data_IF_858841373937
#
_entry.id   IF_858841373937
#
_cell.length_a   1.000
_cell.length_b   1.000
_cell.length_c   1.000
_cell.angle_alpha   90.00
_cell.angle_beta   90.00
_cell.angle_gamma   90.00
#
_symmetry.space_group_name_H-M   'P 1'
#
loop_
_entity.id
_entity.type
_entity.pdbx_description
1 polymer ?
#
# COMPACT_ATOMS: atom_id res chain seq x y z
N UNK A 1 9.49 11.69 56.88
CA UNK A 1 11.07 11.16 57.52
C UNK A 1 11.07 10.19 57.00
N UNK A 2 12.55 10.56 56.43
CA UNK A 2 13.59 9.73 55.37
C UNK A 2 14.45 8.64 55.90
N UNK A 3 14.68 7.73 55.49
CA UNK A 3 16.13 6.86 55.60
C UNK A 3 16.45 5.89 53.94
N UNK A 4 17.38 6.14 53.24
CA UNK A 4 18.61 6.51 53.97
C UNK A 4 19.78 5.62 53.69
N UNK A 5 20.27 4.94 52.75
CA UNK A 5 21.28 3.78 52.38
C UNK A 5 21.57 4.74 51.01
N UNK A 6 23.12 5.00 50.93
CA UNK A 6 24.05 4.74 50.21
C UNK A 6 25.03 4.13 50.13
N UNK A 7 25.34 3.49 48.67
CA UNK A 7 26.63 3.38 48.44
C UNK A 7 27.76 3.86 47.28
N UNK A 8 28.11 3.95 47.17
CA UNK A 8 28.94 4.30 45.72
C UNK A 8 30.49 4.21 45.90
N UNK A 9 30.95 3.68 45.29
CA UNK A 9 32.51 3.11 44.33
C UNK A 9 32.40 3.02 43.14
N UNK A 10 33.02 3.99 42.46
CA UNK A 10 34.54 4.74 42.14
C UNK A 10 35.48 3.58 41.47
N UNK A 11 36.24 4.16 39.93
CA UNK A 11 36.68 3.89 39.29
C UNK A 11 37.12 2.44 39.12
N UNK A 12 37.13 1.84 37.30
CA UNK A 12 38.50 2.61 36.50
C UNK A 12 38.01 2.00 34.91
N UNK A 13 38.16 3.10 33.95
CA UNK A 13 38.51 2.48 32.65
C UNK A 13 40.53 2.55 32.79
N UNK A 14 40.90 1.50 31.99
CA UNK A 14 40.96 1.90 30.52
C UNK A 14 40.89 0.59 29.49
N UNK A 15 41.20 0.95 27.88
CA UNK A 15 42.45 0.41 27.08
C UNK A 15 41.51 -0.95 26.18
N UNK A 16 41.00 -0.22 25.26
CA UNK A 16 42.22 -0.40 23.94
C UNK A 16 43.45 -0.97 23.49
N UNK A 17 43.15 -2.02 22.54
CA UNK A 17 44.14 -3.05 21.85
C UNK A 17 44.39 -3.10 20.75
N UNK A 18 45.27 -2.34 20.28
CA UNK A 18 45.53 -2.29 18.51
C UNK A 18 46.79 -3.44 18.81
N UNK A 19 47.32 -4.43 17.77
CA UNK A 19 48.72 -5.15 17.97
C UNK A 19 49.00 -5.40 16.10
N UNK A 20 49.18 -4.35 15.82
CA UNK A 20 50.53 -5.16 14.69
C UNK A 20 51.64 -5.72 15.44
N UNK A 21 52.53 -6.28 14.74
CA UNK A 21 54.02 -6.36 14.35
C UNK A 21 54.51 -7.94 14.52
N UNK A 22 54.99 -8.37 13.70
CA UNK A 22 56.35 -9.07 13.08
C UNK A 22 56.50 -10.80 13.39
N UNK A 23 56.56 -11.41 13.01
CA UNK A 23 58.62 -11.83 12.24
C UNK A 23 58.36 -13.09 11.38
N UNK A 24 59.38 -12.66 10.43
CA UNK A 24 60.21 -13.95 9.57
C UNK A 24 60.83 -14.31 10.23
N UNK A 25 61.32 -15.54 9.68
CA UNK A 25 62.39 -15.61 8.65
C UNK A 25 62.11 -17.07 7.98
N UNK A 26 62.64 -17.21 6.57
CA UNK A 26 63.90 -16.31 5.43
C UNK A 26 64.19 -17.65 4.34
N UNK A 27 65.18 -16.65 3.40
CA UNK A 27 66.57 -17.71 2.64
C UNK A 27 65.80 -18.43 1.01
N UNK A 28 66.44 -18.14 0.24
CA UNK A 28 67.84 -17.47 -0.58
C UNK A 28 67.43 -17.80 -2.07
N UNK A 29 67.68 -17.03 -2.56
CA UNK A 29 68.73 -16.87 -3.76
C UNK A 29 68.17 -16.45 -5.09
N UNK A 30 68.43 -15.12 -5.75
CA UNK A 30 69.27 -14.87 -6.50
C UNK A 30 69.56 -15.32 -8.09
N UNK A 31 70.25 -14.42 -9.04
CA UNK A 31 70.48 -12.54 -9.29
C UNK A 31 70.24 -11.89 -10.34
N UNK A 32 71.02 -10.73 -10.70
CA UNK A 32 71.49 -10.75 -11.23
C UNK A 32 70.58 -9.54 -12.76
N UNK A 33 70.77 -8.23 -12.67
CA UNK A 33 71.02 -7.41 -13.25
C UNK A 33 71.15 -6.10 -14.10
N UNK A 34 72.07 -5.07 -13.08
CA UNK A 34 72.74 -4.04 -13.77
C UNK A 34 71.33 -2.45 -14.16
N UNK A 35 71.55 -1.59 -13.14
CA UNK A 35 72.02 -0.23 -13.66
C UNK A 35 71.75 0.64 -14.34
N UNK A 36 70.97 2.05 -14.55
CA UNK A 36 72.42 2.64 -14.22
C UNK A 36 71.18 4.53 -13.82
N UNK A 37 70.91 5.39 -13.10
CA UNK A 37 72.04 6.54 -12.97
C UNK A 37 71.17 8.10 -13.64
N UNK A 38 71.00 8.98 -12.54
CA UNK A 38 71.25 10.29 -12.12
C UNK A 38 71.19 11.04 -13.27
N UNK A 39 70.25 12.78 -13.13
CA UNK A 39 70.25 13.61 -12.14
C UNK A 39 69.46 14.74 -12.23
N UNK A 40 69.07 15.52 -11.11
CA UNK A 40 69.24 16.45 -10.28
C UNK A 40 69.47 18.01 -10.96
N UNK A 41 68.74 18.67 -10.65
CA UNK A 41 68.44 19.98 -11.25
C UNK A 41 67.14 20.86 -10.47
N UNK A 42 67.48 21.81 -10.23
CA UNK A 42 66.27 22.62 -9.36
C UNK A 42 67.04 23.99 -9.35
N UNK A 43 67.36 25.42 -8.51
CA UNK A 43 65.63 26.37 -9.02
C UNK A 43 66.08 27.89 -9.83
N UNK A 44 65.16 28.73 -9.15
CA UNK A 44 65.40 30.01 -9.21
C UNK A 44 65.24 30.87 -10.86
N UNK A 45 64.48 32.19 -11.06
CA UNK A 45 64.01 32.38 -10.28
C UNK A 45 62.71 33.53 -10.98
N UNK A 46 62.08 34.49 -10.55
CA UNK A 46 61.54 36.20 -10.54
C UNK A 46 60.14 36.66 -11.38
N UNK A 47 59.59 37.25 -10.70
CA UNK A 47 58.19 38.44 -11.25
C UNK A 47 57.00 38.44 -10.74
N UNK A 48 56.41 39.22 -9.44
CA UNK A 48 55.73 39.17 -8.89
C UNK A 48 54.75 40.69 -9.76
N UNK A 49 53.81 41.07 -10.12
CA UNK A 49 52.47 42.09 -10.00
C UNK A 49 51.19 41.56 -10.61
N UNK A 50 50.57 41.90 -9.39
CA UNK A 50 49.07 42.49 -9.47
C UNK A 50 48.80 43.37 -8.69
N UNK A 51 47.88 44.48 -8.80
CA UNK A 51 46.39 43.87 -8.96
C UNK A 51 45.13 44.50 -10.14
N UNK A 52 44.03 43.93 -9.61
CA UNK A 52 42.99 44.30 -9.48
C UNK A 52 41.84 44.39 -11.12
N UNK A 53 40.81 42.95 -11.03
CA UNK A 53 39.77 43.14 -11.05
C UNK A 53 38.95 41.92 -10.83
N UNK A 54 37.93 42.04 -9.81
CA UNK A 54 36.97 41.17 -9.49
C UNK A 54 36.50 40.23 -10.60
N UNK A 55 36.22 38.48 -10.28
CA UNK A 55 35.36 38.21 -11.28
C UNK A 55 34.08 37.88 -10.25
N UNK A 56 33.12 38.22 -11.45
CA UNK A 56 31.56 38.13 -11.14
C UNK A 56 31.64 36.25 -10.90
N UNK A 57 30.36 36.13 -10.18
CA UNK A 57 29.66 34.89 -9.77
C UNK A 57 29.14 34.55 -11.39
N UNK A 58 29.62 33.56 -12.18
CA UNK A 58 29.26 33.11 -13.37
C UNK A 58 28.73 31.74 -12.50
N UNK A 59 27.39 31.58 -12.82
CA UNK A 59 26.23 30.54 -12.21
C UNK A 59 26.23 29.95 -13.52
N UNK A 60 26.88 28.28 -13.33
CA UNK A 60 26.53 27.50 -14.33
C UNK A 60 25.36 27.51 -15.07
N UNK A 61 25.27 27.90 -16.19
CA UNK A 61 23.80 27.95 -17.09
C UNK A 61 23.62 26.53 -17.14
N UNK A 62 22.50 26.12 -16.49
CA UNK A 62 21.68 24.74 -16.87
C UNK A 62 21.00 24.79 -19.04
N UNK A 63 22.05 23.84 -19.12
CA UNK A 63 21.64 23.47 -20.67
C UNK A 63 20.51 22.69 -20.58
N UNK A 64 19.19 23.34 -21.00
CA UNK A 64 18.59 22.21 -20.94
C UNK A 64 18.69 21.23 -21.32
N UNK A 65 18.05 19.59 -21.17
CA UNK A 65 18.68 18.46 -21.95
C UNK A 65 17.27 18.59 -23.30
N UNK A 66 18.53 18.93 -24.22
CA UNK A 66 17.74 18.92 -25.54
C UNK A 66 16.78 17.51 -25.89
N UNK A 67 15.71 18.10 -26.37
CA UNK A 67 14.67 17.43 -26.89
C UNK A 67 14.64 16.22 -27.66
N UNK A 68 16.08 16.01 -28.97
CA UNK A 68 15.96 14.96 -29.86
C UNK A 68 16.76 13.90 -28.38
N UNK A 69 17.26 14.08 -27.04
CA UNK A 69 17.34 12.79 -26.42
C UNK A 69 16.19 11.98 -26.23
N UNK A 70 15.25 12.84 -25.77
CA UNK A 70 13.88 11.78 -25.61
C UNK A 70 13.66 10.95 -26.79
N UNK A 71 13.97 11.26 -28.19
CA UNK A 71 13.15 10.47 -29.43
C UNK A 71 14.25 9.23 -29.82
N UNK A 72 15.46 9.33 -29.43
CA UNK A 72 16.86 7.98 -29.50
C UNK A 72 16.33 7.18 -28.77
N UNK A 73 15.14 7.25 -27.28
CA UNK A 73 14.70 6.17 -26.20
C UNK A 73 13.96 5.08 -27.17
N UNK A 74 13.89 4.99 -27.86
CA UNK A 74 12.91 4.14 -28.41
C UNK A 74 13.21 2.62 -29.15
N UNK A 75 14.78 2.90 -29.11
CA UNK A 75 15.45 1.54 -29.85
C UNK A 75 15.67 0.63 -28.95
N UNK A 76 15.43 0.41 -27.55
CA UNK A 76 15.41 -1.22 -27.15
C UNK A 76 14.00 -1.89 -27.37
N UNK A 77 14.21 -2.46 -28.39
CA UNK A 77 12.88 -3.33 -29.03
C UNK A 77 11.79 -4.23 -27.47
N UNK A 78 12.89 -4.68 -26.45
CA UNK A 78 12.48 -5.25 -25.48
C UNK A 78 11.71 -4.13 -24.37
N UNK A 79 11.98 -3.16 -24.57
CA UNK A 79 11.50 -1.94 -23.55
C UNK A 79 10.45 -1.60 -24.15
N UNK A 80 10.35 -1.20 -25.69
CA UNK A 80 9.50 -0.44 -26.25
C UNK A 80 8.13 -1.21 -26.05
N UNK A 81 8.47 -2.98 -26.22
CA UNK A 81 6.79 -3.35 -25.91
C UNK A 81 6.23 -3.08 -24.44
N UNK A 82 6.89 -1.97 -23.62
CA UNK A 82 6.34 -1.65 -22.29
C UNK A 82 5.49 -0.51 -22.77
N UNK A 83 5.01 0.04 -23.19
CA UNK A 83 4.14 0.85 -23.77
C UNK A 83 2.85 0.48 -23.36
N UNK A 84 2.83 -0.22 -25.01
CA UNK A 84 1.31 -1.57 -24.93
C UNK A 84 1.10 -2.87 -23.65
N UNK A 85 2.05 -2.31 -22.67
CA UNK A 85 1.95 -3.44 -21.71
C UNK A 85 1.68 -2.38 -20.30
N UNK A 86 2.02 -1.13 -20.53
CA UNK A 86 1.62 -0.18 -19.54
C UNK A 86 -0.13 0.06 -19.95
N UNK A 87 -0.68 -0.09 -20.76
CA UNK A 87 -2.26 -0.69 -21.63
C UNK A 87 -2.90 -1.33 -20.45
N UNK A 88 -2.43 -2.51 -20.55
CA UNK A 88 -2.82 -3.51 -19.86
C UNK A 88 -2.87 -3.23 -18.30
N UNK A 89 -2.17 -2.54 -17.38
CA UNK A 89 -2.42 -1.88 -15.89
C UNK A 89 -3.44 -0.87 -16.21
N UNK A 90 -3.89 0.06 -17.65
CA UNK A 90 -4.43 0.56 -16.76
C UNK A 90 -5.81 0.06 -17.71
N UNK A 91 -5.97 -0.86 -18.21
CA UNK A 91 -7.34 -1.62 -18.51
C UNK A 91 -7.53 -2.59 -17.38
N UNK A 92 -6.92 -2.75 -16.09
CA UNK A 92 -7.27 -3.10 -15.69
C UNK A 92 -7.39 -2.81 -14.25
N UNK A 93 -7.49 -1.48 -14.26
CA UNK A 93 -8.36 -0.44 -13.30
C UNK A 93 -9.12 -0.88 -12.97
N UNK A 94 -10.04 -1.04 -13.63
CA UNK A 94 -11.82 -1.91 -13.39
C UNK A 94 -11.75 -2.80 -12.46
N UNK A 95 -10.69 -3.25 -12.15
CA UNK A 95 -10.38 -4.04 -10.57
C UNK A 95 -10.06 -3.84 -9.89
N UNK A 96 -9.74 -2.72 -9.68
CA UNK A 96 -8.98 -1.70 -8.64
C UNK A 96 -10.61 -1.07 -7.98
N UNK A 97 -11.11 -0.45 -9.15
CA UNK A 97 -12.09 0.38 -8.55
C UNK A 97 -13.64 -0.13 -8.75
N UNK A 98 -14.27 -1.08 -10.10
CA UNK A 98 -15.16 -1.21 -10.39
C UNK A 98 -15.59 -2.75 -9.48
N UNK A 99 -14.78 -3.38 -9.44
CA UNK A 99 -14.95 -4.67 -9.22
C UNK A 99 -15.47 -4.46 -7.59
N UNK A 100 -14.18 -3.91 -6.76
CA UNK A 100 -14.34 -3.19 -5.28
C UNK A 100 -16.27 -2.31 -5.05
N UNK A 101 -16.02 -1.34 -5.85
CA UNK A 101 -17.27 -0.78 -6.17
C UNK A 101 -18.30 -1.30 -6.17
N UNK A 102 -18.98 -2.18 -7.06
CA UNK A 102 -19.76 -2.92 -7.11
C UNK A 102 -20.09 -3.85 -6.35
N UNK A 103 -19.07 -4.55 -5.51
CA UNK A 103 -19.29 -5.37 -4.27
C UNK A 103 -19.48 -4.70 -3.22
N UNK A 104 -19.03 -3.35 -2.68
CA UNK A 104 -19.53 -2.38 -1.83
C UNK A 104 -20.91 -1.89 -2.06
N UNK A 105 -21.87 -2.15 -3.06
CA UNK A 105 -22.53 -1.73 -3.53
C UNK A 105 -23.94 -2.98 -3.22
N UNK A 106 -23.69 -3.77 -3.72
CA UNK A 106 -24.62 -5.51 -3.91
C UNK A 106 -24.50 -5.53 -2.16
N UNK A 107 -23.66 -5.84 -1.74
CA UNK A 107 -23.24 -6.14 0.09
C UNK A 107 -24.39 -4.81 0.94
N UNK A 108 -24.38 -3.67 0.21
CA UNK A 108 -25.10 -2.48 1.25
C UNK A 108 -26.47 -2.78 0.84
N UNK A 109 -26.43 -2.88 -0.61
CA UNK A 109 -28.44 -3.22 -1.20
C UNK A 109 -28.92 -4.36 -0.41
N UNK A 110 -27.82 -5.79 -0.39
CA UNK A 110 -28.66 -7.12 -0.16
C UNK A 110 -28.70 -6.79 1.88
N UNK A 111 -27.78 -6.15 2.74
CA UNK A 111 -28.64 -5.40 3.70
C UNK A 111 -29.70 -4.64 4.12
N UNK A 112 -29.66 -3.94 3.19
CA UNK A 112 -31.21 -2.71 3.18
C UNK A 112 -32.25 -4.14 2.28
N UNK A 113 -32.21 -4.74 1.59
CA UNK A 113 -32.81 -5.77 0.93
C UNK A 113 -33.43 -6.75 2.04
N UNK A 114 -32.82 -7.16 3.00
CA UNK A 114 -32.89 -8.05 4.38
C UNK A 114 -33.76 -7.16 5.69
N UNK A 115 -33.48 -5.91 5.16
CA UNK A 115 -33.83 -5.49 6.41
C UNK A 115 -35.19 -4.65 6.52
N UNK A 116 -35.50 -4.59 5.21
CA UNK A 116 -36.51 -4.30 4.51
C UNK A 116 -37.90 -5.29 3.96
N UNK A 117 -37.33 -6.55 4.57
CA UNK A 117 -38.00 -7.30 4.34
C UNK A 117 -38.25 -8.12 2.39
N UNK A 118 -37.66 -7.23 1.61
CA UNK A 118 -37.63 -7.20 0.38
C UNK A 118 -37.09 -8.86 0.01
N UNK A 119 -36.16 -9.17 0.65
CA UNK A 119 -35.15 -10.22 0.14
C UNK A 119 -35.53 -11.24 1.49
N UNK A 120 -35.53 -12.36 1.56
CA UNK A 120 -35.50 -13.76 2.64
C UNK A 120 -33.86 -13.90 3.04
N UNK A 121 -33.61 -14.21 4.21
CA UNK A 121 -32.31 -14.53 4.14
C UNK A 121 -31.84 -16.28 3.49
N UNK A 122 -30.78 -16.54 3.43
CA UNK A 122 -30.29 -17.57 2.94
C UNK A 122 -30.65 -18.78 3.32
N UNK A 123 -31.29 -19.16 4.65
CA UNK A 123 -31.39 -20.13 5.09
C UNK A 123 -32.90 -20.29 4.86
N UNK A 124 -33.62 -19.45 4.23
CA UNK A 124 -35.02 -19.89 3.86
C UNK A 124 -36.10 -19.86 5.07
N UNK A 125 -35.58 -19.00 6.24
CA UNK A 125 -35.99 -18.47 7.42
C UNK A 125 -37.34 -17.65 7.09
N UNK A 126 -38.66 -17.92 7.63
CA UNK A 126 -39.32 -16.28 7.34
C UNK A 126 -39.03 -15.76 8.42
N UNK A 127 -37.79 -15.71 9.33
CA UNK A 127 -37.98 -14.36 10.00
C UNK A 127 -37.61 -13.26 9.37
N UNK A 128 -38.19 -12.11 10.01
CA UNK A 128 -38.17 -10.79 10.30
C UNK A 128 -37.45 -10.84 11.24
N UNK A 129 -35.49 -10.82 10.33
CA UNK A 129 -34.69 -10.62 11.02
C UNK A 129 -34.59 -9.08 11.97
N UNK A 130 -34.94 -8.71 11.60
CA UNK A 130 -35.31 -6.69 12.01
C UNK A 130 -36.28 -6.43 12.49
N UNK A 131 -36.78 -6.56 13.86
CA UNK A 131 -38.18 -5.96 14.09
C UNK A 131 -37.75 -4.51 14.49
N UNK A 132 -38.01 -2.86 13.83
CA UNK A 132 -37.58 -2.02 14.06
C UNK A 132 -37.31 -1.19 13.33
N UNK A 133 -37.70 -1.20 11.96
CA UNK A 133 -37.75 -0.31 10.71
C UNK A 133 -39.12 -0.01 10.50
N UNK A 134 -39.48 0.87 11.11
CA UNK A 134 -40.84 1.57 10.36
C UNK A 134 -41.39 1.29 8.88
N UNK A 135 -42.16 0.99 8.42
CA UNK A 135 -42.61 1.19 7.23
C UNK A 135 -42.74 2.84 6.37
N UNK A 136 -41.81 2.52 5.11
CA UNK A 136 -41.77 3.63 4.43
C UNK A 136 -40.22 4.06 4.47
N UNK A 137 -40.11 4.15 6.12
CA UNK A 137 -38.30 4.98 6.64
C UNK A 137 -37.21 3.83 5.82
N UNK A 138 -36.12 4.68 4.90
CA UNK A 138 -35.10 4.42 4.94
C UNK A 138 -33.80 3.61 5.76
N UNK A 139 -33.29 3.02 5.96
CA UNK A 139 -32.62 2.51 7.19
C UNK A 139 -31.73 2.93 7.46
N UNK A 140 -31.24 3.64 8.76
CA UNK A 140 -30.09 4.79 8.48
C UNK A 140 -29.02 3.91 8.57
N UNK A 141 -27.63 3.93 8.62
CA UNK A 141 -26.21 3.42 8.86
C UNK A 141 -26.24 2.76 10.04
N UNK A 142 -26.11 3.20 11.52
CA UNK A 142 -26.17 2.91 12.48
C UNK A 142 -27.16 1.61 12.83
N UNK A 143 -28.45 0.98 12.31
CA UNK A 143 -28.95 0.18 12.13
C UNK A 143 -28.53 -0.66 11.06
N UNK A 144 -28.35 -0.45 10.01
CA UNK A 144 -27.62 -1.41 8.95
C UNK A 144 -26.29 -1.73 9.47
N UNK A 145 -25.42 -1.24 10.55
CA UNK A 145 -24.21 -1.80 11.01
C UNK A 145 -24.30 -2.70 12.08
N UNK A 146 -25.96 -2.43 12.63
CA UNK A 146 -26.55 -4.00 13.94
C UNK A 146 -26.74 -4.88 13.09
N UNK A 147 -27.73 -4.93 11.51
CA UNK A 147 -27.94 -5.94 10.20
C UNK A 147 -26.87 -6.53 10.03
N UNK A 148 -25.34 -6.09 9.73
CA UNK A 148 -24.19 -6.35 9.18
C UNK A 148 -23.89 -7.40 10.21
N UNK A 149 -23.38 -6.68 11.40
CA UNK A 149 -23.22 -7.45 12.42
C UNK A 149 -23.41 -8.43 12.55
N UNK A 150 -24.81 -9.06 13.10
CA UNK A 150 -25.67 -9.65 13.85
C UNK A 150 -25.02 -11.15 12.20
N UNK A 151 -25.70 -10.00 11.04
CA UNK A 151 -25.13 -11.22 9.35
C UNK A 151 -23.60 -12.08 10.17
N UNK A 152 -22.73 -11.17 10.25
CA UNK A 152 -21.68 -11.69 9.95
C UNK A 152 -21.59 -12.56 11.51
N UNK A 153 -21.92 -12.63 12.83
CA UNK A 153 -21.91 -13.44 13.51
C UNK A 153 -22.08 -15.05 12.72
N UNK A 154 -23.45 -14.84 12.16
CA UNK A 154 -24.12 -15.89 11.31
C UNK A 154 -23.24 -17.01 10.39
N UNK A 155 -22.31 -15.89 9.68
CA UNK A 155 -21.22 -16.38 8.68
C UNK A 155 -20.26 -17.14 9.57
N UNK A 156 -20.13 -16.15 10.61
CA UNK A 156 -18.73 -16.82 11.32
C UNK A 156 -19.45 -18.62 11.86
N UNK A 157 -20.48 -18.52 11.77
CA UNK A 157 -21.03 -20.27 12.40
C UNK A 157 -20.72 -21.48 11.71
N UNK A 158 -20.40 -20.76 10.01
CA UNK A 158 -20.01 -22.07 9.18
C UNK A 158 -18.75 -22.33 9.20
N UNK A 159 -17.21 -22.08 9.58
CA UNK A 159 -16.46 -21.76 9.68
C UNK A 159 -15.78 -22.57 11.01
N UNK A 160 -16.75 -22.11 11.91
CA UNK A 160 -16.72 -22.90 13.38
C UNK A 160 -17.02 -24.36 13.02
N UNK A 161 -18.20 -24.29 12.55
CA UNK A 161 -19.21 -25.95 12.32
C UNK A 161 -17.95 -26.54 11.68
N UNK A 162 -17.25 -25.88 10.71
CA UNK A 162 -16.28 -26.97 10.06
C UNK A 162 -15.33 -27.22 10.87
N UNK A 163 -15.10 -26.10 10.94
CA UNK A 163 -13.33 -26.54 12.25
C UNK A 163 -13.83 -27.51 13.09
N UNK A 164 -14.81 -27.64 14.12
CA UNK A 164 -15.09 -28.75 15.05
C UNK A 164 -15.13 -29.94 14.51
N UNK A 165 -15.94 -29.74 13.09
CA UNK A 165 -15.84 -31.46 12.16
C UNK A 165 -14.47 -32.19 12.47
N UNK A 166 -13.45 -31.02 12.09
CA UNK A 166 -12.25 -31.82 12.19
C UNK A 166 -11.51 -31.95 13.28
N UNK A 167 -12.04 -31.08 15.01
CA UNK A 167 -11.82 -31.61 15.69
C UNK A 167 -12.49 -32.55 16.25
N UNK A 168 -13.21 -33.18 15.50
CA UNK A 168 -14.32 -34.23 16.65
C UNK A 168 -13.49 -35.59 16.95
N UNK A 169 -12.37 -35.71 15.93
CA UNK A 169 -11.50 -36.64 16.34
C UNK A 169 -10.33 -36.61 17.87
N UNK A 170 -10.67 -35.37 18.51
CA UNK A 170 -9.94 -34.99 19.07
C UNK A 170 -10.10 -35.08 20.78
N UNK A 171 -9.39 -35.16 21.78
CA UNK A 171 -9.92 -35.69 23.15
C UNK A 171 -10.73 -34.21 23.46
N UNK A 172 -11.93 -34.71 24.66
CA UNK A 172 -13.09 -33.51 24.76
C UNK A 172 -12.07 -31.99 25.55
N UNK A 173 -11.26 -31.93 26.13
CA UNK A 173 -10.64 -31.35 26.77
C UNK A 173 -9.86 -30.15 25.45
N UNK A 174 -9.22 -30.82 24.74
CA UNK A 174 -9.13 -30.17 23.08
C UNK A 174 -10.01 -29.31 22.57
N UNK A 175 -11.20 -29.99 22.21
CA UNK A 175 -12.51 -29.90 21.51
C UNK A 175 -13.04 -28.32 22.51
N UNK A 176 -12.81 -28.51 23.54
CA UNK A 176 -13.46 -27.08 24.21
C UNK A 176 -12.44 -25.96 24.23
N UNK A 177 -11.46 -26.61 24.35
CA UNK A 177 -10.31 -25.28 23.94
C UNK A 177 -10.46 -24.77 23.10
N UNK A 178 -10.63 -25.54 21.88
CA UNK A 178 -10.67 -24.84 20.37
C UNK A 178 -12.14 -24.14 20.22
N UNK A 179 -13.05 -24.23 20.72
CA UNK A 179 -14.48 -24.20 20.93
C UNK A 179 -14.58 -22.61 21.30
N UNK A 180 -13.64 -22.63 22.82
CA UNK A 180 -13.16 -21.23 23.62
C UNK A 180 -12.41 -20.47 22.75
N UNK A 181 -11.34 -20.49 22.30
CA UNK A 181 -10.74 -20.18 21.50
C UNK A 181 -11.23 -18.83 20.51
N UNK A 182 -12.04 -20.07 19.37
CA UNK A 182 -12.69 -19.52 18.39
C UNK A 182 -13.97 -18.65 19.22
N UNK A 183 -14.62 -18.83 19.87
CA UNK A 183 -15.70 -18.14 20.59
C UNK A 183 -14.76 -16.81 20.55
N UNK A 184 -13.80 -16.52 21.64
CA UNK A 184 -13.13 -14.94 21.79
C UNK A 184 -12.61 -14.50 20.75
N UNK A 185 -11.82 -15.18 19.57
CA UNK A 185 -11.74 -14.27 18.48
C UNK A 185 -13.17 -13.87 17.85
N UNK A 186 -13.71 -14.95 17.81
CA UNK A 186 -15.47 -14.35 17.11
C UNK A 186 -15.53 -13.19 17.54
N UNK A 187 -15.59 -13.43 18.70
CA UNK A 187 -16.32 -11.88 19.91
C UNK A 187 -15.38 -10.57 19.86
N UNK A 188 -14.60 -11.00 19.70
CA UNK A 188 -13.39 -9.95 19.64
C UNK A 188 -13.23 -9.12 18.41
N UNK A 189 -13.52 -10.06 17.06
CA UNK A 189 -13.45 -9.63 15.70
C UNK A 189 -14.69 -9.04 15.70
N UNK A 190 -15.79 -9.72 16.64
CA UNK A 190 -17.66 -8.18 15.72
C UNK A 190 -17.14 -7.08 16.57
N UNK A 191 -16.81 -7.51 18.20
CA UNK A 191 -16.64 -5.72 18.19
C UNK A 191 -15.71 -5.21 18.30
N UNK A 192 -14.81 -4.94 17.17
CA UNK A 192 -13.95 -4.45 16.66
C UNK A 192 -15.01 -2.91 15.96
N UNK A 193 -14.49 -1.82 16.25
CA UNK A 193 -14.75 -0.71 14.84
C UNK A 193 -15.32 -1.24 13.67
N UNK A 194 -16.41 -0.90 12.51
CA UNK A 194 -15.93 -1.41 11.62
C UNK A 194 -14.98 -1.02 10.83
N UNK A 195 -14.23 0.00 10.76
CA UNK A 195 -12.76 0.47 9.96
C UNK A 195 -12.12 -0.72 9.84
N UNK A 196 -11.92 -1.01 11.58
CA UNK A 196 -10.61 -2.11 11.89
C UNK A 196 -10.84 -3.61 11.06
N UNK A 197 -12.06 -3.77 11.55
CA UNK A 197 -12.60 -5.28 10.91
C UNK A 197 -12.73 -5.34 9.33
N UNK A 198 -12.54 -4.37 9.00
CA UNK A 198 -12.53 -3.70 7.10
C UNK A 198 -10.49 -4.91 7.23
N UNK A 199 -9.63 -4.40 7.95
CA UNK A 199 -8.40 -4.75 7.68
C UNK A 199 -7.73 -6.21 8.08
N UNK A 200 -8.88 -6.83 8.95
CA UNK A 200 -8.67 -8.36 9.25
C UNK A 200 -8.38 -9.04 8.13
N UNK A 201 -9.35 -8.96 6.88
CA UNK A 201 -9.12 -9.81 5.53
C UNK A 201 -7.80 -9.54 5.48
N UNK A 202 -7.54 -8.66 5.15
CA UNK A 202 -5.77 -7.99 4.34
C UNK A 202 -4.95 -9.08 4.93
N UNK A 203 -4.63 -8.33 6.25
CA UNK A 203 -3.77 -9.42 7.23
C UNK A 203 -3.61 -10.68 7.32
N UNK A 204 -4.66 -11.35 7.10
CA UNK A 204 -5.34 -12.77 6.91
C UNK A 204 -4.54 -13.12 5.53
N UNK A 205 -5.23 -12.23 4.46
CA UNK A 205 -3.95 -12.68 2.99
C UNK A 205 -2.92 -12.52 3.09
N UNK A 206 -1.86 -11.96 3.91
CA UNK A 206 -0.88 -11.38 3.76
C UNK A 206 0.13 -12.73 4.66
N UNK A 207 -0.83 -12.70 5.54
CA UNK A 207 -0.31 -14.29 6.43
C UNK A 207 -0.12 -15.21 6.13
N UNK A 208 -1.32 -15.58 5.03
CA UNK A 208 -1.41 -17.00 4.18
C UNK A 208 -0.40 -17.07 3.25
N UNK A 209 0.05 -15.63 2.36
CA UNK A 209 0.95 -15.42 1.48
C UNK A 209 2.17 -15.48 2.02
N UNK A 210 2.43 -15.18 3.55
CA UNK A 210 3.39 -15.16 3.97
C UNK A 210 4.36 -16.43 4.02
N UNK A 211 2.88 -17.35 5.03
CA UNK A 211 3.08 -19.15 5.26
C UNK A 211 3.26 -19.79 4.00
N UNK A 212 3.15 -19.19 2.76
CA UNK A 212 3.13 -20.18 1.13
C UNK A 212 4.56 -19.65 0.74
N UNK A 213 5.31 -18.25 0.98
CA UNK A 213 6.69 -18.22 0.75
C UNK A 213 7.48 -19.04 2.10
N UNK A 214 7.09 -19.17 3.15
CA UNK A 214 7.74 -20.36 4.37
C UNK A 214 7.65 -21.65 3.53
N UNK A 215 6.68 -22.01 3.14
CA UNK A 215 6.82 -23.68 2.25
C UNK A 215 7.56 -23.37 1.23
N UNK A 216 7.56 -22.43 0.30
CA UNK A 216 8.22 -22.12 -0.95
C UNK A 216 9.73 -22.33 -0.80
N UNK A 217 10.22 -22.08 0.24
CA UNK A 217 11.51 -22.13 0.70
C UNK A 217 12.00 -23.35 0.61
N UNK A 218 11.40 -24.48 1.13
CA UNK A 218 11.58 -25.64 0.76
C UNK A 218 11.50 -26.39 -0.29
N UNK A 219 10.48 -26.22 -1.32
CA UNK A 219 10.36 -26.17 -2.69
C UNK A 219 10.47 -25.39 -3.40
N UNK A 220 11.69 -26.15 -4.69
CA UNK A 220 12.01 -25.09 -5.50
C UNK A 220 10.80 -24.47 -6.41
N UNK A 221 9.69 -25.79 -6.95
CA UNK A 221 8.43 -25.59 -7.82
C UNK A 221 7.61 -24.67 -7.62
N UNK A 222 7.83 -24.38 -6.15
CA UNK A 222 7.21 -23.58 -5.97
C UNK A 222 7.47 -21.95 -5.23
N UNK A 223 9.09 -21.95 -4.76
CA UNK A 223 9.63 -20.85 -5.56
C UNK A 223 9.65 -20.50 -6.33
N UNK A 224 9.79 -20.99 -7.58
CA UNK A 224 9.50 -20.28 -8.90
C UNK A 224 8.48 -19.98 -9.24
N UNK A 225 6.85 -20.55 -8.56
CA UNK A 225 5.53 -20.10 -8.83
C UNK A 225 5.62 -19.09 -7.80
N UNK A 226 6.01 -18.53 -6.72
CA UNK A 226 5.95 -17.47 -5.61
C UNK A 226 6.53 -16.00 -6.12
N UNK A 227 8.00 -16.38 -6.75
CA UNK A 227 8.70 -15.28 -7.49
C UNK A 227 8.10 -14.77 -9.00
N UNK A 228 7.10 -16.01 -9.60
CA UNK A 228 6.64 -15.43 -10.55
C UNK A 228 5.36 -14.80 -10.32
N UNK A 229 4.46 -14.96 -9.78
CA UNK A 229 3.07 -14.45 -9.34
C UNK A 229 3.27 -13.15 -8.07
N UNK A 230 3.59 -13.38 -7.09
CA UNK A 230 4.05 -12.61 -5.89
C UNK A 230 4.90 -11.67 -6.16
N UNK A 231 5.97 -11.21 -7.07
CA UNK A 231 6.79 -10.05 -7.30
C UNK A 231 6.69 -9.87 -8.16
N UNK A 232 6.65 -8.16 -8.65
CA UNK A 232 6.74 -7.38 -9.32
C UNK A 232 7.90 -7.33 -10.49
N UNK A 233 8.47 -7.64 -11.44
CA UNK A 233 9.67 -7.16 -11.94
C UNK A 233 9.43 -5.64 -12.90
N UNK A 234 10.40 -5.11 -12.92
CA UNK A 234 10.63 -3.63 -14.01
C UNK A 234 10.02 -4.08 -15.65
N UNK A 235 9.58 -5.53 -15.90
CA UNK A 235 9.08 -6.09 -16.83
C UNK A 235 7.65 -6.38 -16.57
N UNK A 236 6.75 -5.36 -16.68
CA UNK A 236 5.19 -5.79 -16.81
C UNK A 236 4.79 -6.75 -17.85
N UNK A 237 5.23 -7.78 -18.31
CA UNK A 237 5.00 -8.94 -19.04
C UNK A 237 3.72 -10.05 -18.17
N UNK A 238 3.58 -9.44 -16.87
CA UNK A 238 2.72 -10.76 -15.85
C UNK A 238 1.93 -9.28 -14.87
N UNK A 239 0.88 -8.46 -15.52
CA UNK A 239 0.32 -7.78 -14.88
C UNK A 239 -0.51 -7.66 -13.86
N UNK A 240 -0.98 -8.36 -13.83
CA UNK A 240 -1.50 -8.98 -12.64
C UNK A 240 -0.54 -9.23 -11.31
N UNK A 241 0.80 -9.40 -11.47
CA UNK A 241 1.75 -9.19 -10.29
C UNK A 241 1.79 -7.98 -9.59
N UNK A 242 1.09 -6.93 -10.18
CA UNK A 242 0.85 -5.70 -8.94
C UNK A 242 0.23 -5.55 -8.65
N UNK A 243 -0.89 -6.30 -8.92
CA UNK A 243 -1.93 -6.27 -7.03
C UNK A 243 -1.54 -7.58 -6.24
N UNK A 244 -1.02 -8.67 -7.23
CA UNK A 244 -0.97 -9.72 -5.77
C UNK A 244 0.35 -9.25 -5.04
N UNK A 245 1.71 -8.76 -5.44
CA UNK A 245 2.72 -8.51 -5.17
C UNK A 245 2.39 -7.23 -3.80
N UNK A 246 1.67 -6.58 -3.54
CA UNK A 246 1.10 -5.89 -2.18
C UNK A 246 1.35 -6.74 -1.02
N UNK A 247 0.48 -8.28 -1.26
CA UNK A 247 0.51 -8.55 -0.38
C UNK A 247 1.13 -9.68 -0.04
N UNK A 248 2.42 -9.49 -0.64
CA UNK A 248 3.71 -10.75 -0.76
C UNK A 248 4.57 -9.86 0.32
N UNK A 249 4.91 -10.72 1.47
CA UNK A 249 5.78 -10.38 2.46
C UNK A 249 7.06 -12.00 2.41
N UNK A 250 7.93 -11.64 2.38
CA UNK A 250 9.19 -12.56 2.51
C UNK A 250 10.26 -12.73 3.98
N UNK A 251 9.37 -11.68 4.52
CA UNK A 251 10.01 -11.26 6.37
C UNK A 251 9.08 -11.30 7.19
N UNK A 252 9.12 -11.81 8.33
CA UNK A 252 8.33 -12.03 10.03
C UNK A 252 8.40 -10.18 9.99
N UNK A 253 9.48 -9.33 9.80
CA UNK A 253 9.48 -8.12 10.30
C UNK A 253 9.14 -7.04 9.29
N UNK A 254 9.10 -7.43 7.70
CA UNK A 254 7.86 -6.69 6.68
C UNK A 254 6.67 -7.03 7.14
N UNK A 255 6.16 -7.98 7.37
CA UNK A 255 4.74 -8.73 7.66
C UNK A 255 4.08 -8.06 8.63
N UNK A 256 5.12 -7.95 9.98
CA UNK A 256 4.14 -7.59 11.11
C UNK A 256 4.23 -5.48 11.25
N UNK A 257 5.48 -5.17 10.84
CA UNK A 257 5.52 -3.55 10.12
C UNK A 257 4.75 -3.48 9.78
N UNK A 258 4.39 -3.75 8.22
CA UNK A 258 3.22 -3.86 7.55
C UNK A 258 2.07 -3.80 8.06
N UNK A 259 1.44 -5.11 8.53
CA UNK A 259 0.05 -5.65 8.84
C UNK A 259 -0.19 -4.55 10.25
N UNK A 260 0.77 -4.36 11.75
CA UNK A 260 1.05 -3.12 12.55
C UNK A 260 0.54 -1.90 12.15
N UNK A 261 0.90 -1.31 10.69
CA UNK A 261 1.07 0.07 10.16
C UNK A 261 -0.16 0.56 9.56
N UNK A 262 -0.88 -0.84 8.80
CA UNK A 262 -2.44 -1.16 7.98
C UNK A 262 -3.04 -1.04 9.23
N UNK A 263 -2.72 -1.66 10.44
CA UNK A 263 -4.32 -1.79 11.59
C UNK A 263 -4.15 -0.19 12.03
N UNK A 264 -3.05 0.83 12.59
CA UNK A 264 -3.27 1.74 12.72
C UNK A 264 -4.02 2.85 12.23
N UNK A 265 -3.33 2.95 11.16
CA UNK A 265 -3.90 3.76 10.08
C UNK A 265 -5.11 4.13 9.28
N UNK A 266 -5.65 2.51 9.14
CA UNK A 266 -7.21 2.74 8.43
C UNK A 266 -8.36 2.61 9.26
N UNK A 267 -7.96 2.45 10.61
CA UNK A 267 -9.41 3.12 11.87
C UNK A 267 -9.06 4.66 11.61
N UNK A 268 -8.20 5.26 11.29
CA UNK A 268 -8.25 6.82 11.69
C UNK A 268 -8.69 7.13 10.19
N UNK A 269 -8.43 6.61 9.30
CA UNK A 269 -8.46 6.78 8.12
C UNK A 269 -9.98 6.98 7.51
N UNK A 270 -10.60 5.87 7.66
CA UNK A 270 -11.80 5.76 7.16
C UNK A 270 -13.24 5.93 8.31
N UNK A 271 -12.80 6.06 9.41
CA UNK A 271 -13.80 6.12 10.86
C UNK A 271 -13.80 8.06 10.57
N UNK A 272 -13.06 8.54 10.73
CA UNK A 272 -13.05 10.06 10.82
C UNK A 272 -13.35 11.01 9.40
N UNK A 273 -13.26 10.14 8.52
CA UNK A 273 -13.62 10.83 7.31
C UNK A 273 -14.69 10.63 6.69
N UNK A 274 -15.56 9.65 6.36
CA UNK A 274 -16.87 9.32 5.77
C UNK A 274 -17.87 10.27 6.66
N UNK A 275 -18.04 10.83 7.89
CA UNK A 275 -19.34 11.24 7.96
C UNK A 275 -18.80 12.93 7.51
N UNK A 276 -17.56 13.57 7.86
CA UNK A 276 -17.04 14.54 6.56
C UNK A 276 -17.56 14.83 5.51
N UNK A 277 -16.98 14.03 5.05
CA UNK A 277 -17.29 14.02 3.25
C UNK A 277 -18.66 13.56 2.95
N UNK A 278 -19.36 12.87 3.46
CA UNK A 278 -21.10 12.95 3.50
C UNK A 278 -21.63 14.66 3.87
N UNK A 279 -20.69 14.69 4.58
CA UNK A 279 -21.57 16.26 4.95
C UNK A 279 -20.99 17.65 3.67
N UNK A 280 -19.84 17.19 3.54
CA UNK A 280 -19.41 18.33 2.32
C UNK A 280 -20.11 17.70 0.86
N UNK A 281 -20.89 16.44 0.60
CA UNK A 281 -21.38 15.83 -0.27
C UNK A 281 -22.81 16.64 -0.29
N UNK A 282 -23.54 16.50 0.97
CA UNK A 282 -24.86 16.96 1.02
C UNK A 282 -24.80 18.59 0.73
N UNK A 283 -24.08 19.44 1.13
CA UNK A 283 -23.72 20.65 1.40
C UNK A 283 -23.84 21.18 0.05
N UNK A 284 -22.86 20.28 -0.86
CA UNK A 284 -22.59 20.78 -2.44
C UNK A 284 -23.65 20.62 -3.10
N UNK A 285 -24.63 19.65 -2.87
CA UNK A 285 -26.11 19.22 -3.10
C UNK A 285 -27.08 20.31 -3.30
N UNK A 286 -27.08 21.18 -1.93
CA UNK A 286 -28.02 22.03 -1.39
C UNK A 286 -27.29 23.44 -2.32
N UNK A 287 -26.23 23.54 -3.00
CA UNK A 287 -25.44 24.45 -3.64
C UNK A 287 -25.60 24.16 -5.10
N UNK A 288 -26.23 23.07 -5.29
CA UNK A 288 -27.02 22.84 -6.66
C UNK A 288 -25.37 22.21 -7.59
N UNK A 289 -24.09 21.70 -6.76
CA UNK A 289 -22.89 21.58 -7.47
C UNK A 289 -23.31 20.40 -8.27
N UNK A 290 -23.21 19.58 -7.42
CA UNK A 290 -23.65 17.88 -7.30
C UNK A 290 -24.66 17.05 -7.40
N UNK A 291 -25.22 16.02 -7.64
CA UNK A 291 -26.21 15.38 -7.17
C UNK A 291 -25.90 14.76 -6.05
N UNK A 292 -26.38 15.03 -4.70
CA UNK A 292 -26.54 14.64 -3.35
C UNK A 292 -27.08 13.06 -3.46
N UNK A 293 -25.83 12.23 -2.18
CA UNK A 293 -25.77 10.86 -2.08
C UNK A 293 -27.50 10.76 -1.99
N UNK A 294 -28.82 10.09 -2.60
CA UNK A 294 -30.31 10.19 -1.90
C UNK A 294 -30.31 8.47 -2.56
N UNK A 295 -29.94 7.69 -3.44
CA UNK A 295 -30.43 6.56 -4.15
C UNK A 295 -29.11 5.23 -3.02
N UNK A 296 -28.46 5.71 -3.23
CA UNK A 296 -27.17 4.45 -2.57
C UNK A 296 -27.89 4.45 -1.21
N UNK A 297 -27.61 3.10 -1.10
CA UNK A 297 -26.98 2.94 0.44
C UNK A 297 -26.05 3.31 1.20
N UNK A 298 -25.98 3.91 2.66
CA UNK A 298 -25.43 4.00 3.40
C UNK A 298 -24.11 3.32 3.47
N UNK A 299 -22.69 3.48 3.06
CA UNK A 299 -21.45 2.40 3.45
C UNK A 299 -21.53 2.02 4.58
N UNK A 300 -21.22 1.26 5.04
CA UNK A 300 -21.34 0.18 6.34
C UNK A 300 -20.22 -0.73 6.46
N UNK A 301 -20.31 -1.50 4.69
CA UNK A 301 -18.90 -2.56 5.16
C UNK A 301 -17.61 -1.93 4.36
N UNK A 302 -16.63 -1.39 5.15
CA UNK A 302 -15.38 -0.58 4.02
C UNK A 302 -14.37 -1.49 3.91
N UNK A 303 -14.47 -2.82 4.15
CA UNK A 303 -13.51 -3.95 2.80
C UNK A 303 -12.63 -3.41 1.87
N UNK A 304 -14.31 -3.32 1.40
CA UNK A 304 -13.85 -2.78 -0.57
C UNK A 304 -13.41 -1.91 -1.01
N UNK A 305 -13.83 -0.44 0.11
CA UNK A 305 -13.16 0.96 -0.16
C UNK A 305 -11.62 0.93 0.55
N UNK A 306 -11.88 0.24 1.56
CA UNK A 306 -10.24 0.09 2.06
C UNK A 306 -9.12 -0.79 1.12
N UNK A 307 -9.72 -1.63 0.49
CA UNK A 307 -8.80 -2.90 -0.66
C UNK A 307 -8.40 -2.17 -1.99
N UNK A 308 -9.56 -1.17 -2.37
CA UNK A 308 -9.58 -0.40 -3.44
C UNK A 308 -8.32 1.10 -2.95
N UNK A 309 -8.60 1.82 -2.01
CA UNK A 309 -7.50 2.71 -1.87
C UNK A 309 -6.04 1.65 -1.35
N UNK A 310 -5.93 1.24 -0.56
CA UNK A 310 -4.48 -0.23 -0.76
C UNK A 310 -4.08 -0.21 -2.08
N UNK A 311 -5.12 -0.82 -2.54
CA UNK A 311 -4.49 -1.42 -4.33
C UNK A 311 -4.37 -0.33 -5.18
N UNK A 312 -4.72 0.88 -5.05
CA UNK A 312 -4.67 2.29 -6.15
C UNK A 312 -3.04 2.74 -5.04
N UNK A 313 -3.13 2.73 -4.29
CA UNK A 313 -1.62 3.20 -3.69
C UNK A 313 -0.54 2.39 -3.85
N UNK A 314 -0.82 1.29 -3.85
CA UNK A 314 -0.26 -0.21 -4.57
C UNK A 314 0.78 0.29 -5.49
N UNK A 315 -0.73 0.15 -6.48
CA UNK A 315 -0.48 0.44 -7.81
C UNK A 315 0.76 1.17 -8.36
N UNK A 316 -0.28 2.70 -7.55
CA UNK A 316 0.43 3.95 -8.16
C UNK A 316 1.90 3.82 -7.09
N UNK A 317 2.18 3.51 -6.12
CA UNK A 317 3.58 3.99 -5.90
C UNK A 317 4.71 2.99 -6.80
N UNK A 318 4.31 1.45 -7.46
CA UNK A 318 5.09 0.91 -8.16
C UNK A 318 5.10 1.73 -9.71
N UNK A 319 4.23 1.94 -10.11
CA UNK A 319 4.32 2.87 -11.18
C UNK A 319 5.65 4.46 -10.92
N UNK A 320 5.48 4.96 -9.69
CA UNK A 320 6.47 5.73 -9.15
C UNK A 320 7.93 5.34 -9.59
N UNK A 321 8.20 4.29 -8.49
CA UNK A 321 9.25 3.33 -8.80
C UNK A 321 9.92 3.08 -9.81
N UNK A 322 8.55 2.16 -10.69
CA UNK A 322 9.34 2.06 -12.50
C UNK A 322 9.82 3.65 -12.88
N UNK A 323 9.15 4.60 -12.88
CA UNK A 323 9.51 6.08 -13.69
C UNK A 323 11.22 6.48 -13.17
N UNK A 324 11.29 6.17 -11.78
CA UNK A 324 12.51 6.43 -11.03
C UNK A 324 13.48 5.56 -12.15
N UNK A 325 13.14 4.04 -11.97
CA UNK A 325 14.25 3.11 -12.54
C UNK A 325 14.45 3.58 -13.69
N UNK A 326 13.18 3.91 -14.92
CA UNK A 326 13.63 4.43 -16.13
C UNK A 326 14.60 5.35 -16.10
N UNK A 327 14.23 6.24 -15.50
CA UNK A 327 15.15 7.63 -15.57
C UNK A 327 16.77 6.86 -15.07
N UNK A 328 16.69 6.54 -14.09
CA UNK A 328 17.96 5.81 -13.53
C UNK A 328 18.69 4.82 -14.59
N UNK A 329 18.08 3.42 -15.29
CA UNK A 329 18.50 2.75 -16.82
C UNK A 329 18.79 3.96 -17.80
N UNK A 330 17.89 4.88 -18.54
CA UNK A 330 18.54 5.84 -19.41
C UNK A 330 20.24 6.58 -19.16
N UNK A 331 19.90 7.05 -17.55
CA UNK A 331 21.42 7.73 -17.23
C UNK A 331 22.64 6.70 -17.22
N UNK A 332 22.40 4.88 -16.81
CA UNK A 332 23.44 4.07 -16.58
C UNK A 332 23.73 3.92 -18.74
N UNK A 333 22.92 4.34 -19.77
CA UNK A 333 22.65 3.62 -20.96
C UNK A 333 23.25 4.91 -21.73
N UNK A 334 23.60 6.28 -21.80
CA UNK A 334 23.72 7.50 -21.83
C UNK A 334 25.58 7.60 -21.32
N UNK A 335 25.76 6.98 -19.98
CA UNK A 335 26.98 6.68 -19.60
C UNK A 335 27.64 5.88 -20.27
N UNK A 336 27.24 4.60 -20.70
CA UNK A 336 28.10 3.63 -21.24
C UNK A 336 28.47 4.05 -22.48
N UNK A 337 27.53 4.90 -23.34
CA UNK A 337 27.89 5.35 -24.61
C UNK A 337 28.47 6.38 -24.49
N UNK A 338 28.83 7.59 -23.62
CA UNK A 338 29.88 8.13 -23.63
C UNK A 338 31.46 7.73 -22.99
N UNK A 339 31.23 6.92 -22.46
CA UNK A 339 32.70 6.26 -21.89
C UNK A 339 32.98 4.58 -22.26
N UNK A 340 33.09 4.10 -23.18
CA UNK A 340 33.31 2.59 -23.34
C UNK A 340 33.92 1.87 -22.57
N UNK A 341 34.98 2.42 -22.07
CA UNK A 341 35.45 1.36 -20.88
C UNK A 341 34.57 1.19 -19.63
N UNK A 342 33.32 2.15 -18.90
CA UNK A 342 32.72 2.04 -17.92
C UNK A 342 31.49 1.32 -18.63
N UNK A 343 31.32 0.98 -19.76
CA UNK A 343 29.87 0.00 -20.65
C UNK A 343 29.41 -0.92 -19.91
N UNK A 344 31.01 -1.91 -19.44
CA UNK A 344 30.80 -2.81 -18.90
C UNK A 344 29.99 -3.37 -17.37
N UNK A 345 30.69 -1.96 -16.71
CA UNK A 345 29.96 -2.15 -15.40
C UNK A 345 28.27 -1.34 -15.71
N UNK A 346 28.22 -0.27 -16.46
CA UNK A 346 27.23 0.16 -16.53
C UNK A 346 25.98 -1.06 -17.36
N UNK A 347 26.40 -1.95 -17.77
CA UNK A 347 25.80 -3.30 -18.26
C UNK A 347 25.38 -4.04 -17.10
N UNK A 348 26.39 -4.14 -16.38
CA UNK A 348 26.13 -5.33 -14.63
C UNK A 348 25.27 -4.41 -13.85
N UNK A 349 24.90 -3.29 -13.72
CA UNK A 349 24.24 -2.64 -13.11
C UNK A 349 23.00 -1.72 -13.79
N UNK A 350 22.57 -2.31 -14.68
CA UNK A 350 21.77 -2.59 -15.92
C UNK A 350 20.72 -3.82 -15.90
N UNK A 351 21.73 -4.76 -15.79
CA UNK A 351 21.60 -6.35 -15.22
C UNK A 351 20.97 -6.59 -13.92
N UNK A 352 21.63 -5.90 -13.13
CA UNK A 352 21.18 -5.89 -11.63
C UNK A 352 19.85 -5.04 -11.16
N UNK A 353 19.84 -4.33 -12.09
CA UNK A 353 18.82 -2.92 -12.24
C UNK A 353 17.12 -4.30 -12.44
N UNK A 354 17.29 -4.80 -13.65
CA UNK A 354 16.54 -5.42 -14.84
C UNK A 354 16.15 -7.13 -13.71
N UNK A 355 17.12 -7.34 -12.88
CA UNK A 355 16.54 -8.08 -11.82
C UNK A 355 15.90 -8.26 -10.56
N UNK A 356 15.98 -6.45 -10.41
CA UNK A 356 15.05 -6.48 -8.92
C UNK A 356 13.60 -6.87 -8.84
N UNK A 357 13.20 -7.77 -7.89
CA UNK A 357 11.61 -7.86 -7.78
C UNK A 357 11.38 -7.27 -6.65
N UNK A 358 10.43 -6.16 -7.28
CA UNK A 358 9.32 -5.54 -5.78
C UNK A 358 8.40 -6.62 -5.36
N UNK A 359 8.23 -6.31 -3.43
CA UNK A 359 7.07 -7.02 -3.33
C UNK A 359 7.00 -6.10 -1.79
N UNK A 360 6.18 -6.47 -1.31
CA UNK A 360 5.20 -5.99 0.04
C UNK A 360 4.59 -4.78 -0.52
N UNK A 361 3.51 -4.72 0.71
CA UNK A 361 2.30 -3.83 1.36
C UNK A 361 3.02 -2.29 1.43
N UNK A 362 3.93 -1.78 1.58
CA UNK A 362 4.67 -0.77 2.15
C UNK A 362 3.81 0.36 1.31
N UNK A 363 3.69 0.39 -0.30
CA UNK A 363 3.24 1.41 -1.24
C UNK A 363 1.87 1.81 -0.91
N UNK A 364 0.72 0.31 -0.26
CA UNK A 364 -0.31 0.70 -0.14
C UNK A 364 -0.07 0.89 1.43
N UNK A 365 0.49 0.63 2.59
CA UNK A 365 0.55 1.13 3.73
C UNK A 365 0.90 2.84 3.92
N UNK A 366 1.78 3.19 2.88
CA UNK A 366 1.86 4.86 2.67
C UNK A 366 0.59 5.40 2.42
N UNK A 367 0.07 4.65 1.34
CA UNK A 367 -1.15 5.69 1.07
C UNK A 367 -2.38 5.47 1.99
N UNK A 368 -2.77 4.27 2.50
CA UNK A 368 -3.52 4.75 3.30
C UNK A 368 -3.27 5.43 4.49
N UNK A 369 -1.53 6.03 5.13
CA UNK A 369 -1.27 6.80 5.96
C UNK A 369 -1.29 8.18 5.03
N UNK A 370 -1.05 8.30 4.10
CA UNK A 370 -1.16 9.78 3.20
C UNK A 370 -2.57 9.94 3.10
N UNK A 371 -3.60 9.18 2.91
CA UNK A 371 -4.97 9.31 2.99
C UNK A 371 -5.03 10.00 4.69
N UNK A 372 -4.63 9.19 5.58
CA UNK A 372 -5.11 9.71 6.81
C UNK A 372 -4.54 11.01 7.14
N UNK A 373 -3.28 11.18 6.79
CA UNK A 373 -2.40 13.07 6.81
C UNK A 373 -3.22 14.03 6.42
N UNK A 374 -3.62 13.33 5.27
CA UNK A 374 -4.62 13.94 4.29
C UNK A 374 -5.89 14.83 5.10
N UNK A 375 -6.65 14.29 5.57
CA UNK A 375 -7.79 13.75 6.74
C UNK A 375 -7.39 15.24 7.92
N UNK A 376 -6.26 14.77 8.42
CA UNK A 376 -6.01 15.37 9.71
C UNK A 376 -5.28 16.68 9.34
N UNK A 377 -4.97 16.96 8.02
CA UNK A 377 -4.73 18.78 7.24
C UNK A 377 -6.25 19.67 7.07
N UNK A 378 -7.14 18.56 6.90
CA UNK A 378 -8.69 19.08 6.24
C UNK A 378 -9.78 19.69 6.87
N UNK A 379 -9.42 18.51 8.28
CA UNK A 379 -10.13 18.74 9.43
C UNK A 379 -9.39 19.30 10.16
N UNK A 380 -10.32 20.49 11.36
CA UNK A 380 -9.86 21.57 12.17
C UNK A 380 -8.96 20.93 13.61
N UNK A 381 -9.79 19.58 13.52
CA UNK A 381 -9.11 19.20 15.22
C UNK A 381 -8.11 18.21 14.33
N UNK A 382 -6.88 18.44 14.90
CA UNK A 382 -5.61 17.45 14.97
C UNK A 382 -6.14 16.15 15.28
N UNK A 383 -6.41 15.06 14.87
CA UNK A 383 -6.55 13.36 15.19
C UNK A 383 -5.11 13.41 16.26
N UNK A 384 -4.97 13.38 17.24
CA UNK A 384 -3.83 13.54 18.15
C UNK A 384 -3.54 11.78 18.10
N UNK A 385 -2.58 11.48 17.00
CA UNK A 385 -2.30 10.31 17.41
C UNK A 385 -1.52 9.80 18.42
N UNK A 386 -1.72 8.93 19.18
CA UNK A 386 -1.06 7.91 20.31
C UNK A 386 -0.38 7.25 19.06
N UNK A 387 0.53 6.98 18.42
CA UNK A 387 1.53 6.23 17.72
C UNK A 387 1.60 5.18 18.98
N UNK A 388 1.11 4.77 19.49
CA UNK A 388 1.70 3.54 20.28
C UNK A 388 2.00 2.27 19.31
N UNK A 389 3.44 2.18 18.93
CA UNK A 389 4.43 0.83 19.06
C UNK A 389 4.07 0.91 20.61
N UNK A 390 3.32 -0.31 20.97
CA UNK A 390 3.31 -0.49 22.52
C UNK A 390 4.02 -0.76 23.52
N UNK A 391 5.29 -0.87 22.70
CA UNK A 391 6.87 -1.42 23.37
C UNK A 391 7.74 -0.52 23.72
N UNK A 392 7.70 0.89 22.92
CA UNK A 392 8.97 1.22 22.28
C UNK A 392 8.96 2.88 22.44
N UNK A 393 7.72 3.84 22.32
CA UNK A 393 6.92 4.94 22.11
C UNK A 393 5.91 5.79 22.65
N UNK A 394 5.97 6.23 24.03
CA UNK A 394 4.61 6.78 24.46
C UNK A 394 4.37 8.37 24.34
N UNK A 395 4.67 8.23 22.82
CA UNK A 395 4.93 9.77 22.37
C UNK A 395 3.52 9.94 21.41
N UNK A 396 2.94 11.04 21.96
CA UNK A 396 1.66 11.02 20.84
C UNK A 396 2.22 12.09 19.77
N UNK A 397 1.96 11.73 18.35
CA UNK A 397 2.35 13.01 17.22
C UNK A 397 1.85 13.14 16.14
N UNK A 398 1.24 14.18 15.94
CA UNK A 398 0.31 14.62 14.71
C UNK A 398 0.68 14.25 13.69
N UNK A 399 -0.02 13.25 13.12
CA UNK A 399 -0.42 12.58 11.97
C UNK A 399 0.02 13.46 10.48
N UNK A 400 -0.21 14.90 10.27
CA UNK A 400 0.66 16.02 9.45
C UNK A 400 1.90 16.25 9.31
N UNK A 401 2.57 15.92 10.99
CA UNK A 401 3.96 16.04 11.17
C UNK A 401 4.74 14.69 10.94
N UNK A 402 3.90 13.34 11.15
CA UNK A 402 4.88 12.23 10.56
C UNK A 402 4.50 11.94 9.71
N UNK A 403 3.65 12.19 8.95
CA UNK A 403 3.56 11.98 7.56
C UNK A 403 4.44 13.06 6.75
N UNK A 404 4.62 14.28 6.96
CA UNK A 404 5.44 14.89 6.54
C UNK A 404 7.22 14.57 6.58
N UNK A 405 7.25 14.03 8.01
CA UNK A 405 8.98 13.73 8.31
C UNK A 405 8.76 12.38 7.56
N UNK A 406 8.02 11.04 7.46
CA UNK A 406 7.89 10.29 6.67
C UNK A 406 7.91 10.16 5.59
N UNK A 407 7.94 11.00 4.80
CA UNK A 407 7.75 11.75 3.00
C UNK A 407 9.31 12.24 2.91
N UNK A 408 9.38 13.10 3.72
CA UNK A 408 11.14 14.15 3.60
C UNK A 408 12.24 13.15 3.98
N UNK A 409 12.29 12.29 4.76
CA UNK A 409 13.27 10.86 4.61
C UNK A 409 13.47 10.20 3.34
N UNK A 410 12.34 9.47 3.30
CA UNK A 410 12.13 8.94 1.71
C UNK A 410 12.49 9.69 0.73
N UNK A 411 12.27 11.30 0.40
CA UNK A 411 12.80 12.13 -0.51
C UNK A 411 13.80 12.38 -0.16
N UNK A 412 14.54 12.55 0.82
CA UNK A 412 16.15 12.17 1.23
C UNK A 412 16.98 11.67 0.23
N UNK A 413 16.47 9.97 0.98
CA UNK A 413 16.83 8.94 0.66
C UNK A 413 16.98 8.86 -0.85
N UNK A 414 15.90 9.42 -1.78
CA UNK A 414 15.81 9.19 -3.24
C UNK A 414 16.88 10.17 -4.20
N UNK A 415 16.77 11.41 -3.47
CA UNK A 415 17.94 12.64 -3.64
C UNK A 415 19.11 12.09 -3.57
N UNK A 416 19.49 11.56 -2.68
CA UNK A 416 20.91 10.52 -2.00
C UNK A 416 21.27 9.35 -2.88
N UNK A 417 19.97 9.08 -3.38
CA UNK A 417 20.59 7.38 -4.60
C UNK A 417 20.77 6.32 -3.38
N UNK A 418 20.20 6.60 -2.21
CA UNK A 418 20.05 5.41 -1.52
C UNK A 418 19.13 3.85 -1.85
N UNK A 419 19.73 2.59 -1.79
CA UNK A 419 18.81 1.53 -2.87
C UNK A 419 18.83 0.49 -2.03
N UNK A 420 18.43 0.55 -0.41
CA UNK A 420 18.07 -0.35 0.31
C UNK A 420 16.81 -0.64 0.71
N UNK A 421 16.16 0.76 0.01
CA UNK A 421 14.28 0.86 -0.25
C UNK A 421 13.93 1.10 -1.11
N UNK A 422 12.69 0.59 -1.80
CA UNK A 422 11.82 1.33 -2.45
C UNK A 422 11.29 2.78 -2.41
N UNK A 423 12.20 3.93 -1.99
CA UNK A 423 11.55 4.82 -1.34
C UNK A 423 10.59 5.95 -2.52
N UNK A 424 11.16 5.81 -3.80
CA UNK A 424 10.29 6.25 -4.58
C UNK A 424 8.57 5.58 -5.04
N UNK A 425 8.63 3.98 -4.08
CA UNK A 425 7.46 3.43 -4.38
C UNK A 425 6.67 3.77 -3.06
N UNK A 426 7.58 4.36 -2.09
CA UNK A 426 6.78 4.81 -0.76
C UNK A 426 6.08 5.82 -1.07
N UNK A 427 6.80 6.84 -0.87
CA UNK A 427 6.38 8.32 -1.90
C UNK A 427 5.26 8.50 -2.64
N UNK A 428 5.12 7.76 -3.91
CA UNK A 428 4.33 7.83 -4.59
C UNK A 428 2.97 7.27 -4.31
N UNK A 429 3.17 5.88 -3.44
CA UNK A 429 2.17 5.36 -3.07
C UNK A 429 1.42 6.50 -2.15
N UNK A 430 2.25 6.65 -1.18
CA UNK A 430 1.70 8.22 -0.22
C UNK A 430 1.19 9.32 -1.18
N UNK A 431 1.44 9.78 -2.04
CA UNK A 431 0.96 10.73 -2.78
C UNK A 431 -0.71 9.88 -3.25
N UNK A 432 -0.63 8.96 -3.90
CA UNK A 432 -1.41 8.25 -4.36
C UNK A 432 -2.85 8.15 -2.94
N UNK A 433 -2.29 7.52 -1.92
CA UNK A 433 -3.53 7.49 -0.79
C UNK A 433 -4.03 9.44 -0.25
N UNK A 434 -3.28 10.57 -0.58
CA UNK A 434 -3.43 11.85 -0.73
C UNK A 434 -4.92 12.30 -1.73
N UNK A 435 -4.20 11.96 -2.76
CA UNK A 435 -4.93 11.89 -4.29
C UNK A 435 -6.76 10.85 -4.02
N UNK A 436 -6.31 9.93 -3.08
CA UNK A 436 -7.86 9.19 -2.81
C UNK A 436 -8.53 10.20 -2.04
N UNK A 437 -7.99 10.42 -0.66
CA UNK A 437 -9.02 11.34 -0.38
C UNK A 437 -9.57 12.49 -0.67
N UNK A 438 -8.47 13.12 -1.88
CA UNK A 438 -8.86 14.54 -2.28
C UNK A 438 -10.06 14.19 -3.42
N UNK A 439 -9.88 13.50 -4.36
CA UNK A 439 -10.40 13.41 -5.44
C UNK A 439 -11.28 12.15 -5.51
N UNK A 440 -10.80 10.76 -5.30
CA UNK A 440 -10.80 9.37 -5.82
C UNK A 440 -12.59 9.35 -4.90
N UNK A 441 -12.16 9.13 -3.48
CA UNK A 441 -13.44 8.78 -2.70
C UNK A 441 -14.59 9.57 -2.94
N UNK A 442 -14.52 10.87 -3.21
CA UNK A 442 -16.06 11.77 -3.62
C UNK A 442 -16.80 10.92 -5.37
N UNK A 443 -15.55 10.66 -5.84
CA UNK A 443 -15.87 9.66 -7.45
C UNK A 443 -16.71 8.73 -7.01
N UNK A 444 -16.07 7.92 -6.33
CA UNK A 444 -16.26 6.81 -5.43
C UNK A 444 -17.97 6.68 -4.95
N UNK A 445 -18.52 7.29 -3.82
CA UNK A 445 -19.74 7.97 -3.79
C UNK A 445 -20.52 8.04 -5.47
N UNK A 446 -20.13 9.04 -5.88
CA UNK A 446 -20.71 9.27 -7.10
C UNK A 446 -20.94 8.36 -8.29
N UNK A 447 -19.89 7.66 -8.51
CA UNK A 447 -20.09 5.93 -8.92
C UNK A 447 -20.89 5.19 -7.90
N UNK A 448 -21.30 5.47 -6.68
CA UNK A 448 -21.89 4.20 -6.51
C UNK A 448 -23.42 5.02 -6.43
N UNK A 449 -23.78 5.89 -6.38
CA UNK A 449 -24.91 6.71 -6.70
C UNK A 449 -25.34 6.37 -7.85
N UNK A 450 -24.75 6.57 -9.28
CA UNK A 450 -24.74 6.26 -9.96
C UNK A 450 -25.10 4.81 -10.63
N UNK A 451 -24.23 3.25 -10.04
CA UNK A 451 -25.09 2.45 -10.11
C UNK A 451 -26.47 2.17 -9.49
N UNK A 452 -26.66 3.06 -8.48
CA UNK A 452 -27.88 2.92 -7.18
C UNK A 452 -29.00 3.40 -8.88
N UNK A 453 -28.87 4.57 -9.43
CA UNK A 453 -29.75 4.91 -10.12
C UNK A 453 -30.41 3.69 -11.08
N UNK A 454 -29.30 3.64 -11.76
CA UNK A 454 -29.13 2.77 -13.08
C UNK A 454 -30.24 1.04 -12.64
N UNK A 455 -29.85 0.88 -11.45
CA UNK A 455 -30.47 -0.14 -10.83
C UNK A 455 -32.13 -0.28 -10.83
N UNK A 456 -32.50 1.32 -10.18
CA UNK A 456 -34.07 1.17 -10.07
C UNK A 456 -34.24 1.78 -11.70
N UNK A 457 -33.93 2.57 -12.07
CA UNK A 457 -34.48 3.06 -13.90
C UNK A 457 -34.20 1.56 -14.39
N UNK A 458 -33.73 0.77 -13.94
CA UNK A 458 -33.71 -0.62 -15.19
C UNK A 458 -34.76 -1.20 -14.39
N UNK A 459 -35.35 -1.10 -13.45
CA UNK A 459 -36.59 -1.83 -12.42
C UNK A 459 -37.86 -1.22 -13.41
N UNK A 460 -37.74 -0.09 -12.78
CA UNK A 460 -38.85 0.99 -13.30
C UNK A 460 -39.11 0.69 -14.89
N UNK A 461 -38.25 0.34 -16.14
CA UNK A 461 -38.48 0.41 -17.34
C UNK A 461 -39.13 -1.89 -17.21
N UNK A 462 -38.40 -2.27 -16.63
CA UNK A 462 -39.04 -3.73 -16.35
C UNK A 462 -40.21 -3.82 -16.22
N UNK A 463 -40.80 -2.87 -15.31
CA UNK A 463 -42.43 -3.23 -14.12
C UNK A 463 -43.08 -2.47 -15.31
N UNK A 464 -42.96 -1.10 -15.89
CA UNK A 464 -43.55 -0.86 -17.29
C UNK A 464 -43.30 -1.38 -18.59
N UNK A 465 -42.52 -2.70 -18.78
CA UNK A 465 -42.80 -3.30 -20.02
C UNK A 465 -43.36 -4.51 -19.50
N UNK A 466 -43.59 -4.95 -18.68
CA UNK A 466 -44.52 -6.23 -17.93
C UNK A 466 -45.94 -5.58 -17.70
N UNK A 467 -45.90 -4.26 -17.53
CA UNK A 467 -47.79 -3.59 -17.12
C UNK A 467 -47.99 -3.74 -18.68
N UNK A 468 -47.08 -3.35 -19.94
CA UNK A 468 -47.61 -3.18 -21.00
C UNK A 468 -47.88 -4.43 -21.93
N UNK A 469 -47.05 -5.61 -21.49
CA UNK A 469 -47.76 -6.80 -22.11
C UNK A 469 -48.81 -7.48 -21.47
N UNK A 470 -49.41 -7.48 -20.26
CA UNK A 470 -50.37 -7.73 -19.57
C UNK A 470 -51.93 -6.84 -19.95
N UNK A 471 -51.20 -6.06 -20.33
CA UNK A 471 -52.46 -4.85 -21.31
C UNK A 471 -52.86 -5.31 -22.84
N UNK A 472 -51.80 -6.21 -23.69
CA UNK A 472 -52.08 -6.63 -24.76
C UNK A 472 -52.38 -8.19 -24.83
N UNK A 473 -52.87 -8.88 -23.49
CA UNK A 473 -53.68 -10.10 -23.60
C UNK A 473 -54.65 -9.76 -24.53
N UNK A 474 -54.80 -10.23 -25.86
CA UNK A 474 -56.64 -10.40 -26.21
C UNK A 474 -57.77 -10.65 -25.42
N UNK A 475 -58.69 -10.06 -25.04
CA UNK A 475 -59.74 -10.87 -24.31
C UNK A 475 -60.70 -11.73 -25.38
N UNK A 476 -60.11 -13.12 -25.19
CA UNK A 476 -60.64 -14.02 -25.80
C UNK A 476 -62.58 -14.05 -25.68
N UNK A 477 -63.22 -13.44 -26.26
CA UNK A 477 -64.21 -13.85 -26.82
C UNK A 477 -65.25 -13.24 -28.31
#
# INVERSE_FOLDING_TARGET
>A
MPLGVSRSVSTSAPLLVRSDVMRRPGLHNGPDRKSSTLSLGNPAEHGACLPNKQPALALPVISRPALPAVIALHQDPDYATGEGRVFWVWLSLPFIFVVPLYLSYKHDKHLVDLATGKEKPDDGSNRVLFPGLKEGKKPDRQFLDKVWRRLMAEDLAVPYKTLMRFAALLPRALQDGISQAYAEVAEWYLTLPTAKMAVVPIIAVNTAIYTAWMVARRRPAMLGFMMRNFTTGLDLSRPWTVYLSPFSHTTVTSLVLTSGALWYFSAEALQAFMPILIEVVNKESETGVRPGIQHAPPEVDYRWQLLAAFLFASVGGRLASRFVQRIAHNRLMLKAKEFPPLAEQARQEIAQLRAQRFHGAWPGVYGVFGGTAALSLLCIEPAQCRIGISALMDRTFPYGKAFKLACSVHIACLVMGFRRFDHAAHVGGALCGWLWVKYVEAAWLGAREGVAQSHEGGKANAVAAEGDGQRKAPHGS
#
